data_IF_184339499293
#
_entry.id   IF_184339499293
#
_cell.length_a   1.000
_cell.length_b   1.000
_cell.length_c   1.000
_cell.angle_alpha   90.00
_cell.angle_beta   90.00
_cell.angle_gamma   90.00
#
_symmetry.space_group_name_H-M   'P 1'
#
loop_
_entity.id
_entity.type
_entity.pdbx_description
1 polymer ?
#
# COMPACT_ATOMS: atom_id res chain seq x y z
N UNK A 1 21.47 1.90 -6.44
CA UNK A 1 19.87 1.28 -6.63
C UNK A 1 20.36 0.95 -8.98
N UNK A 2 20.76 -0.38 -8.90
CA UNK A 2 20.83 -1.10 -9.98
C UNK A 2 19.13 -0.81 -11.18
N UNK A 3 19.73 -0.18 -12.05
CA UNK A 3 18.13 -0.28 -12.97
C UNK A 3 17.77 -1.66 -13.74
N UNK A 4 16.69 -2.08 -13.99
CA UNK A 4 16.56 -2.96 -14.58
C UNK A 4 16.33 -3.13 -15.59
N UNK A 5 16.63 -4.31 -16.14
CA UNK A 5 16.54 -4.58 -17.62
C UNK A 5 15.38 -4.67 -18.45
N UNK A 6 15.42 -4.96 -19.55
CA UNK A 6 14.03 -4.67 -20.50
C UNK A 6 13.38 -6.54 -20.21
N UNK A 7 14.69 -7.60 -19.97
CA UNK A 7 14.53 -8.49 -19.58
C UNK A 7 13.72 -8.79 -18.27
N UNK A 8 14.32 -8.54 -17.19
CA UNK A 8 14.01 -8.37 -15.92
C UNK A 8 12.51 -7.80 -15.94
N UNK A 9 12.00 -6.53 -16.34
CA UNK A 9 10.74 -6.45 -16.17
C UNK A 9 9.83 -7.07 -17.08
N UNK A 10 10.15 -7.83 -18.04
CA UNK A 10 9.56 -8.80 -19.04
C UNK A 10 9.32 -9.79 -17.79
N UNK A 11 9.95 -10.35 -17.19
CA UNK A 11 9.76 -11.27 -16.07
C UNK A 11 8.99 -10.76 -15.02
N UNK A 12 9.11 -9.90 -14.75
CA UNK A 12 8.64 -9.21 -13.07
C UNK A 12 6.50 -9.34 -13.66
N UNK A 13 6.64 -8.52 -14.94
CA UNK A 13 5.58 -8.68 -15.67
C UNK A 13 4.63 -9.64 -15.79
N UNK A 14 5.40 -10.76 -16.13
CA UNK A 14 4.87 -12.22 -16.45
C UNK A 14 4.33 -12.41 -14.50
N UNK A 15 5.31 -12.68 -13.96
CA UNK A 15 5.29 -13.10 -12.55
C UNK A 15 3.97 -12.19 -12.07
N UNK A 16 3.88 -10.77 -11.78
CA UNK A 16 2.91 -9.98 -11.38
C UNK A 16 1.12 -10.60 -12.29
N UNK A 17 1.44 -11.00 -13.54
CA UNK A 17 -0.07 -11.27 -13.85
C UNK A 17 -0.28 -12.77 -13.69
N UNK A 18 0.90 -13.74 -13.33
CA UNK A 18 0.77 -15.21 -12.88
C UNK A 18 0.14 -14.73 -11.23
N UNK A 19 0.43 -14.16 -10.95
CA UNK A 19 0.41 -13.86 -8.99
C UNK A 19 -1.24 -12.82 -8.66
N UNK A 20 -1.25 -12.45 -10.03
CA UNK A 20 -2.46 -11.52 -9.79
C UNK A 20 -3.90 -11.75 -9.77
N UNK A 21 -3.65 -13.11 -10.33
CA UNK A 21 -5.01 -13.98 -10.16
C UNK A 21 -5.43 -14.90 -8.82
N UNK A 22 -4.56 -14.91 -7.71
CA UNK A 22 -4.69 -15.69 -6.55
C UNK A 22 -4.88 -14.38 -5.34
N UNK A 23 -4.33 -12.85 -5.85
CA UNK A 23 -4.83 -12.08 -5.04
C UNK A 23 -6.46 -11.42 -5.24
N UNK A 24 -6.99 -10.90 -3.97
CA UNK A 24 -7.93 -9.75 -3.70
C UNK A 24 -7.27 -8.15 -4.66
N UNK A 25 -7.94 -7.90 -5.23
CA UNK A 25 -7.72 -6.41 -5.33
C UNK A 25 -8.78 -5.53 -4.66
N UNK A 26 -7.97 -4.41 -4.05
CA UNK A 26 -8.63 -3.29 -3.39
C UNK A 26 -9.34 -2.63 -4.39
N UNK A 27 -10.76 -2.49 -4.84
CA UNK A 27 -11.06 -1.38 -5.79
C UNK A 27 -10.61 -0.20 -5.42
N UNK A 28 -9.86 0.70 -6.11
CA UNK A 28 -9.93 2.18 -6.95
C UNK A 28 -11.33 2.84 -6.54
N UNK A 29 -12.17 3.51 -5.39
CA UNK A 29 -13.13 4.32 -5.75
C UNK A 29 -12.96 5.72 -5.19
N UNK A 30 -13.98 6.36 -5.48
CA UNK A 30 -14.26 7.87 -4.49
C UNK A 30 -14.07 7.83 -3.26
N UNK A 31 -14.46 6.76 -2.41
CA UNK A 31 -14.25 6.99 -0.91
C UNK A 31 -12.39 6.49 -0.57
N UNK A 32 -11.71 5.80 -1.47
CA UNK A 32 -10.50 5.68 -1.08
C UNK A 32 -9.94 6.94 -1.59
N UNK A 33 -10.40 7.63 -2.38
CA UNK A 33 -9.45 8.81 -3.27
C UNK A 33 -9.54 9.76 -1.91
N UNK A 34 -10.78 10.02 -1.68
CA UNK A 34 -10.87 11.08 -1.15
C UNK A 34 -10.11 10.76 0.54
N UNK A 35 -10.16 9.60 1.03
CA UNK A 35 -9.18 9.03 1.83
C UNK A 35 -8.18 9.41 2.04
N UNK A 36 -7.34 8.88 0.58
CA UNK A 36 -6.12 9.34 0.72
C UNK A 36 -5.52 10.75 0.52
N UNK A 37 -6.52 11.25 -0.26
CA UNK A 37 -6.43 13.09 0.42
C UNK A 37 -6.24 13.71 1.29
N UNK A 38 -7.28 12.88 2.51
CA UNK A 38 -7.28 13.41 3.97
C UNK A 38 -6.13 13.26 4.14
N UNK A 39 -5.43 11.35 3.90
CA UNK A 39 -4.02 11.45 4.40
C UNK A 39 -3.06 12.07 4.52
N UNK A 40 -3.00 12.87 2.77
CA UNK A 40 -1.89 13.60 2.36
C UNK A 40 -1.78 15.14 3.45
N UNK A 41 -3.22 15.01 3.68
CA UNK A 41 -3.31 16.65 4.15
C UNK A 41 -2.40 16.50 6.07
N UNK A 42 -3.42 15.54 6.38
CA UNK A 42 -2.83 14.70 7.70
C UNK A 42 -1.11 14.43 7.79
N UNK A 43 -0.78 13.74 6.76
CA UNK A 43 0.99 13.46 7.11
C UNK A 43 1.73 14.07 5.65
N UNK A 44 1.42 14.79 4.80
CA UNK A 44 2.27 14.47 4.22
C UNK A 44 3.68 16.02 3.77
N UNK A 45 3.33 16.27 4.97
CA UNK A 45 4.36 17.48 5.63
C UNK A 45 5.32 16.04 6.18
N UNK A 46 5.06 14.71 7.13
CA UNK A 46 5.74 13.77 7.31
C UNK A 46 6.34 13.08 6.30
N UNK A 47 6.47 13.69 4.81
CA UNK A 47 6.68 12.46 3.77
C UNK A 47 5.95 11.77 3.72
N UNK A 48 4.62 11.56 3.99
CA UNK A 48 3.97 10.51 3.05
C UNK A 48 3.42 11.33 1.60
N UNK A 49 3.87 10.18 0.54
CA UNK A 49 3.70 10.45 -1.27
C UNK A 49 2.09 9.94 -1.20
N UNK A 50 1.73 9.72 -2.76
CA UNK A 50 0.95 10.10 -3.47
C UNK A 50 0.25 8.43 -3.09
N UNK A 51 1.05 7.66 -3.71
CA UNK A 51 1.21 6.09 -3.55
C UNK A 51 1.47 5.69 -2.35
N UNK A 52 1.60 6.14 -1.61
CA UNK A 52 1.96 5.63 -0.17
C UNK A 52 0.56 6.06 0.91
N UNK A 53 0.11 7.34 0.66
CA UNK A 53 -1.23 7.58 0.64
C UNK A 53 -2.17 6.87 0.27
N UNK A 54 -2.75 6.50 -0.88
CA UNK A 54 -3.41 4.87 -1.43
C UNK A 54 -3.49 3.83 -0.98
N UNK A 55 -1.99 3.20 -0.84
CA UNK A 55 -1.90 1.86 0.23
C UNK A 55 -2.30 2.34 1.18
N UNK A 56 -1.76 3.87 2.23
CA UNK A 56 -2.36 3.97 3.78
C UNK A 56 -3.99 3.86 3.42
N UNK A 57 -4.72 4.15 2.35
CA UNK A 57 -6.41 4.66 2.64
C UNK A 57 -6.86 2.96 2.18
N UNK A 58 -6.12 2.14 1.30
CA UNK A 58 -6.82 0.94 1.35
C UNK A 58 -6.43 0.17 2.60
N UNK A 59 -5.39 0.13 3.42
CA UNK A 59 -5.24 -0.47 4.73
C UNK A 59 -6.03 0.03 5.84
N UNK A 60 -6.16 1.55 6.17
CA UNK A 60 -7.31 2.03 7.26
C UNK A 60 -9.02 1.15 6.49
N UNK A 61 -9.14 1.18 5.28
CA UNK A 61 -10.45 0.56 4.55
C UNK A 61 -10.69 -0.81 5.13
N UNK A 62 -9.71 -1.00 5.04
CA UNK A 62 -9.99 -2.91 5.20
C UNK A 62 -9.57 -3.48 6.79
N UNK A 63 -9.24 -2.16 7.95
CA UNK A 63 -8.48 -2.29 8.90
C UNK A 63 -9.50 -3.47 9.74
N UNK A 64 -10.70 -3.63 9.49
CA UNK A 64 -11.79 -4.72 10.36
C UNK A 64 -11.79 -6.08 9.37
N UNK A 65 -11.18 -6.24 8.11
CA UNK A 65 -11.08 -7.52 7.19
C UNK A 65 -9.96 -8.48 6.99
N UNK A 66 -8.93 -7.74 7.89
CA UNK A 66 -7.59 -7.93 7.25
C UNK A 66 -6.90 -7.85 8.59
N UNK A 67 -5.90 -8.92 9.28
CA UNK A 67 -5.20 -9.65 10.43
C UNK A 67 -3.98 -9.13 10.29
N UNK A 68 -3.44 -8.42 9.25
CA UNK A 68 -2.15 -8.74 9.25
C UNK A 68 -1.57 -7.18 7.90
N UNK A 69 -0.73 -5.76 8.23
CA UNK A 69 -0.59 -5.63 7.23
C UNK A 69 0.71 -5.43 6.93
N UNK A 70 1.25 -5.34 5.82
CA UNK A 70 2.75 -5.45 5.64
C UNK A 70 3.40 -4.82 4.30
N UNK A 71 4.49 -3.84 4.99
CA UNK A 71 5.05 -2.89 3.56
C UNK A 71 6.61 -3.22 3.76
N UNK A 72 7.42 -3.16 2.88
CA UNK A 72 8.77 -3.26 3.12
C UNK A 72 9.86 -1.96 3.25
N UNK A 73 8.56 -0.62 3.19
CA UNK A 73 8.66 0.43 3.50
C UNK A 73 8.68 1.06 4.78
N UNK A 74 9.42 0.91 5.37
CA UNK A 74 10.04 1.78 6.83
C UNK A 74 9.10 3.03 7.52
N UNK A 75 8.60 3.69 6.12
CA UNK A 75 8.32 5.06 6.86
C UNK A 75 6.28 4.98 6.72
N UNK A 76 6.36 4.05 5.88
CA UNK A 76 4.97 4.00 5.54
C UNK A 76 4.55 2.95 6.76
N UNK A 77 5.35 1.80 7.38
CA UNK A 77 4.69 0.99 8.41
C UNK A 77 4.72 1.86 9.31
N UNK A 78 5.55 3.06 9.68
CA UNK A 78 4.96 4.21 10.87
C UNK A 78 4.21 4.41 10.59
N UNK A 79 3.22 4.92 9.43
CA UNK A 79 1.54 5.43 9.58
C UNK A 79 0.32 4.25 9.54
N UNK A 80 1.29 2.88 9.49
CA UNK A 80 0.04 2.26 9.78
C UNK A 80 0.02 1.69 11.12
N UNK A 81 1.16 1.92 11.67
CA UNK A 81 1.36 2.10 13.44
C UNK A 81 0.68 2.83 14.15
N UNK A 82 0.99 3.96 13.43
CA UNK A 82 0.01 5.42 13.64
C UNK A 82 -1.74 5.39 13.52
N UNK A 83 -2.38 4.76 12.40
CA UNK A 83 -3.62 4.48 12.25
C UNK A 83 -4.03 2.99 13.11
N UNK A 84 -3.43 2.39 14.03
CA UNK A 84 -3.07 1.29 14.84
C UNK A 84 -4.02 -0.10 13.95
N UNK A 85 -3.21 -0.56 13.14
CA UNK A 85 -3.30 -1.31 11.89
C UNK A 85 -2.47 -2.20 12.55
N UNK A 86 -2.90 -3.54 12.25
CA UNK A 86 -2.08 -5.04 12.77
C UNK A 86 -0.65 -4.94 12.23
N UNK A 87 0.74 -5.04 12.32
CA UNK A 87 1.65 -4.82 11.69
C UNK A 87 3.05 -6.01 12.04
N UNK A 88 2.03 -7.34 13.58
CA UNK A 88 2.65 -8.09 13.43
C UNK A 88 1.68 -9.00 13.94
N UNK A 89 1.74 -10.15 14.14
CA UNK A 89 1.14 -11.48 14.40
C UNK A 89 1.83 -11.66 15.68
N UNK A 90 0.99 -12.10 16.87
CA UNK A 90 1.62 -12.55 18.42
C UNK A 90 1.41 -13.91 18.33
#
# INVERSE_FOLDING_TARGET
MNEITAQDATFLLHAFDEDCATYTLVPMDDSLLNLSRQLLDKYGHRGLRSLDAIQLASAIGLKHDVQLFKTADDLLNTFFIAEALPVSIE
#
